data_IF_934345248657
#
_entry.id   IF_934345248657
#
_cell.length_a   1.000
_cell.length_b   1.000
_cell.length_c   1.000
_cell.angle_alpha   90.00
_cell.angle_beta   90.00
_cell.angle_gamma   90.00
#
_symmetry.space_group_name_H-M   'P 1'
#
loop_
_entity.id
_entity.type
_entity.pdbx_description
1 polymer ?
#
# COMPACT_ATOMS: atom_id res chain seq x y z
N UNK A 1 -9.01 -18.64 -5.87
CA UNK A 1 -9.55 -17.69 -5.38
C UNK A 1 -11.16 -17.65 -5.86
N UNK A 2 -12.09 -17.94 -4.71
CA UNK A 2 -13.55 -17.89 -5.37
C UNK A 2 -13.93 -16.27 -4.82
N UNK A 3 -15.21 -15.86 -5.75
CA UNK A 3 -15.18 -14.81 -5.96
C UNK A 3 -16.08 -13.72 -4.27
N UNK A 4 -16.35 -15.45 -3.54
CA UNK A 4 -16.69 -14.72 -1.93
C UNK A 4 -15.87 -14.80 -1.18
N UNK A 5 -14.19 -15.50 -1.94
CA UNK A 5 -13.01 -14.94 -0.66
C UNK A 5 -12.54 -13.50 -0.42
N UNK A 6 -12.60 -13.62 -2.18
CA UNK A 6 -12.20 -12.42 -2.82
C UNK A 6 -12.80 -10.88 -2.01
N UNK A 7 -14.27 -11.34 -2.36
CA UNK A 7 -14.82 -10.05 -0.99
C UNK A 7 -14.40 -10.04 -0.08
N UNK A 8 -14.77 -10.87 0.81
CA UNK A 8 -14.44 -11.36 2.00
C UNK A 8 -12.95 -10.49 2.24
N UNK A 9 -11.66 -10.73 1.46
CA UNK A 9 -10.35 -10.07 1.78
C UNK A 9 -10.59 -8.84 1.00
N UNK A 10 -11.18 -8.12 0.11
CA UNK A 10 -11.47 -6.73 0.24
C UNK A 10 -12.06 -6.04 0.96
N UNK A 11 -13.09 -6.58 1.94
CA UNK A 11 -14.10 -6.17 2.51
C UNK A 11 -12.97 -6.06 3.74
N UNK A 12 -12.20 -6.99 4.70
CA UNK A 12 -11.21 -6.98 5.31
C UNK A 12 -10.00 -6.06 5.36
N UNK A 13 -10.06 -5.74 3.81
CA UNK A 13 -8.95 -4.70 3.83
C UNK A 13 -9.29 -3.27 3.62
N UNK A 14 -10.58 -3.03 2.87
CA UNK A 14 -11.13 -1.94 3.15
C UNK A 14 -11.45 -1.24 4.81
N UNK A 15 -11.95 -2.01 5.62
CA UNK A 15 -12.24 -2.38 6.76
C UNK A 15 -11.18 -2.06 7.87
N UNK A 16 -9.66 -2.34 7.58
CA UNK A 16 -8.60 -2.05 8.27
C UNK A 16 -8.40 -0.99 8.06
N UNK A 17 -8.02 -0.74 6.25
CA UNK A 17 -7.28 0.23 6.20
C UNK A 17 -8.35 1.88 6.51
N UNK A 18 -9.68 1.85 6.07
CA UNK A 18 -10.11 2.94 6.76
C UNK A 18 -9.80 3.54 8.19
N UNK A 19 -10.27 2.42 9.27
CA UNK A 19 -9.66 2.67 10.04
C UNK A 19 -8.17 2.86 10.61
N UNK A 20 -6.93 2.55 10.17
CA UNK A 20 -5.94 2.89 9.51
C UNK A 20 -5.54 4.71 9.13
N UNK A 21 -6.90 4.63 8.41
CA UNK A 21 -6.80 6.51 7.85
C UNK A 21 -7.14 7.56 9.15
N UNK A 22 -7.93 6.75 9.64
CA UNK A 22 -8.10 7.74 10.95
C UNK A 22 -7.12 7.72 12.26
N UNK A 23 -6.75 6.66 12.66
CA UNK A 23 -6.02 6.15 13.42
C UNK A 23 -4.96 6.00 13.41
N UNK A 24 -4.29 5.70 12.23
CA UNK A 24 -2.88 5.20 12.31
C UNK A 24 -2.93 3.98 12.18
N UNK A 25 -1.62 3.13 11.55
CA UNK A 25 -1.55 1.76 10.86
C UNK A 25 -1.60 1.23 12.53
N UNK A 26 0.01 1.50 13.36
CA UNK A 26 -0.33 1.60 14.72
C UNK A 26 -1.48 1.02 15.61
N UNK A 27 -2.38 2.33 15.83
CA UNK A 27 -3.24 1.75 16.38
C UNK A 27 -4.34 0.83 15.93
N UNK A 28 -4.42 0.67 14.27
CA UNK A 28 -5.34 -0.05 13.39
C UNK A 28 -4.82 -1.70 14.50
N UNK A 29 -3.67 -1.51 14.00
CA UNK A 29 -2.71 -3.15 14.45
C UNK A 29 -3.75 -3.68 15.75
N UNK A 30 -3.19 -2.78 17.13
CA UNK A 30 -3.21 -3.02 18.29
C UNK A 30 -4.44 -3.16 18.35
N UNK A 31 -5.61 -2.47 17.98
CA UNK A 31 -6.80 -2.58 18.24
C UNK A 31 -7.47 -3.27 17.43
N UNK A 32 -7.71 -3.93 16.17
CA UNK A 32 -7.57 -5.50 15.85
C UNK A 32 -7.29 -6.87 16.43
N UNK A 33 -6.16 -6.21 17.26
CA UNK A 33 -5.70 -7.50 18.03
C UNK A 33 -6.53 -7.57 19.25
N UNK A 34 -6.99 -6.36 19.86
CA UNK A 34 -7.18 -6.65 21.17
C UNK A 34 -9.07 -7.60 20.92
N UNK A 35 -9.71 -8.07 21.93
CA UNK A 35 -10.37 -8.98 22.23
C UNK A 35 -11.45 -7.94 22.62
N UNK A 36 -11.67 -6.11 22.75
CA UNK A 36 -12.67 -5.61 21.93
C UNK A 36 -13.39 -5.80 20.79
N UNK A 37 -14.71 -6.03 20.41
CA UNK A 37 -14.74 -5.98 19.03
C UNK A 37 -16.06 -5.04 18.87
N UNK A 38 -16.49 -4.10 20.10
CA UNK A 38 -17.51 -3.27 19.67
C UNK A 38 -17.67 -2.15 18.65
N UNK A 39 -16.31 -1.76 18.49
CA UNK A 39 -15.55 -0.62 17.87
C UNK A 39 -15.52 -0.56 16.31
N UNK A 40 -15.56 -2.24 16.12
CA UNK A 40 -15.28 -3.11 14.79
C UNK A 40 -16.64 -2.74 14.30
N UNK A 41 -17.99 -2.81 15.08
CA UNK A 41 -19.05 -2.43 14.34
C UNK A 41 -19.58 -0.85 14.49
N UNK A 42 -18.64 0.28 14.47
CA UNK A 42 -18.42 1.50 14.25
C UNK A 42 -19.25 1.64 12.76
N UNK A 43 -20.78 2.30 12.52
CA UNK A 43 -21.15 1.89 11.27
C UNK A 43 -20.92 2.52 10.24
N UNK A 44 -20.53 3.83 10.02
CA UNK A 44 -19.90 4.34 9.40
C UNK A 44 -18.29 3.52 8.64
N UNK A 45 -17.83 3.13 9.38
CA UNK A 45 -16.27 1.98 9.10
C UNK A 45 -16.80 0.97 7.98
N UNK A 46 -18.48 0.23 8.65
CA UNK A 46 -18.71 -0.83 7.95
C UNK A 46 -18.87 -0.66 6.48
N UNK A 47 -20.36 0.65 6.80
CA UNK A 47 -21.00 1.03 5.03
C UNK A 47 -19.81 1.30 3.99
N UNK A 48 -19.08 2.28 4.80
CA UNK A 48 -17.70 2.35 3.45
C UNK A 48 -16.96 1.73 3.33
N UNK A 49 -16.92 0.64 4.06
CA UNK A 49 -16.24 -0.55 3.54
C UNK A 49 -16.58 -1.77 2.51
N UNK A 50 -18.47 -1.81 2.92
CA UNK A 50 -19.18 -2.15 2.38
C UNK A 50 -19.39 -1.89 0.66
N UNK A 51 -19.41 -0.09 0.64
CA UNK A 51 -19.41 -0.09 -0.64
C UNK A 51 -17.69 0.30 -1.52
N UNK A 52 -16.92 -0.09 -0.94
CA UNK A 52 -15.52 0.25 -1.50
C UNK A 52 -15.09 -1.30 -1.98
N UNK A 53 -15.68 -2.33 -1.11
CA UNK A 53 -15.23 -3.76 -1.64
C UNK A 53 -16.44 -4.37 -2.66
N UNK A 54 -17.43 -3.50 -3.06
CA UNK A 54 -18.39 -3.60 -3.94
C UNK A 54 -19.75 -3.75 -3.43
N UNK A 55 -21.05 -3.37 -4.45
CA UNK A 55 -22.11 -3.46 -3.71
C UNK A 55 -22.79 -4.56 -3.59
N UNK A 56 -22.69 -5.08 -2.68
CA UNK A 56 -23.42 -6.45 -2.45
C UNK A 56 -24.30 -6.14 -1.34
N UNK A 57 -26.18 -6.38 -1.48
CA UNK A 57 -27.24 -6.82 -0.82
C UNK A 57 -26.83 -7.69 0.43
N UNK A 58 -26.57 -7.46 1.39
CA UNK A 58 -26.32 -8.34 2.31
C UNK A 58 -27.73 -8.28 3.69
N UNK A 59 -28.46 -8.98 4.47
CA UNK A 59 -28.70 -9.01 5.13
C UNK A 59 -27.72 -8.30 6.18
N UNK A 60 -28.50 -8.35 7.37
CA UNK A 60 -28.56 -8.12 8.52
C UNK A 60 -27.09 -9.17 9.58
N UNK A 61 -27.83 -10.46 9.25
CA UNK A 61 -27.20 -11.27 10.35
C UNK A 61 -25.76 -11.50 9.15
N UNK A 62 -26.14 -11.30 7.48
CA UNK A 62 -24.61 -11.73 6.85
C UNK A 62 -23.64 -10.44 7.21
N UNK A 63 -24.06 -9.44 7.20
CA UNK A 63 -23.00 -8.26 7.78
C UNK A 63 -22.39 -8.88 8.91
N UNK A 64 -23.12 -9.22 9.98
CA UNK A 64 -22.63 -9.76 10.76
C UNK A 64 -21.53 -10.73 11.07
N UNK A 65 -22.23 -11.65 10.30
CA UNK A 65 -20.95 -12.73 9.64
C UNK A 65 -19.55 -12.60 9.00
N UNK A 66 -20.04 -11.68 8.12
CA UNK A 66 -18.62 -10.99 7.26
C UNK A 66 -17.84 -10.21 7.78
N UNK A 67 -18.15 -9.19 8.82
CA UNK A 67 -17.13 -8.33 9.91
C UNK A 67 -16.55 -9.60 11.13
N UNK A 68 -17.26 -10.32 11.72
CA UNK A 68 -16.35 -11.66 12.29
C UNK A 68 -15.90 -12.18 11.49
N UNK A 69 -15.80 -12.55 9.93
CA UNK A 69 -14.46 -13.52 9.44
C UNK A 69 -13.52 -12.32 8.72
N UNK A 70 -14.06 -11.02 8.64
CA UNK A 70 -13.21 -10.40 7.81
C UNK A 70 -11.88 -10.05 9.21
N UNK A 71 -12.07 -9.32 10.43
CA UNK A 71 -11.50 -8.99 11.80
C UNK A 71 -10.74 -10.36 11.98
N UNK A 72 -11.24 -11.92 11.80
CA UNK A 72 -10.13 -12.93 11.84
C UNK A 72 -9.15 -12.93 10.70
N UNK A 73 -9.78 -12.55 9.40
CA UNK A 73 -8.70 -12.41 8.39
C UNK A 73 -7.70 -11.40 8.71
N UNK A 74 -7.97 -10.24 9.16
CA UNK A 74 -7.28 -9.14 9.79
C UNK A 74 -6.04 -9.43 11.08
N UNK A 75 -6.52 -10.28 11.85
CA UNK A 75 -6.04 -10.74 12.75
C UNK A 75 -4.61 -11.62 12.47
N UNK A 76 -5.16 -12.74 11.71
CA UNK A 76 -4.37 -13.62 10.39
C UNK A 76 -3.60 -12.82 9.78
N UNK A 77 -3.44 -11.90 9.55
CA UNK A 77 -2.57 -11.47 8.81
C UNK A 77 -1.41 -10.13 9.59
N UNK A 78 -1.80 -9.89 10.58
CA UNK A 78 -1.15 -8.76 11.84
C UNK A 78 -0.19 -9.92 12.08
N UNK A 79 -0.86 -10.81 12.96
CA UNK A 79 0.20 -11.80 13.52
C UNK A 79 1.27 -12.57 12.76
N UNK A 80 1.22 -12.42 11.24
CA UNK A 80 2.31 -12.87 10.59
C UNK A 80 3.21 -11.40 9.88
N UNK A 81 3.03 -10.23 10.82
CA UNK A 81 3.50 -8.80 9.95
C UNK A 81 3.77 -8.91 8.63
N UNK A 82 2.28 -9.05 8.33
CA UNK A 82 1.64 -8.61 6.63
C UNK A 82 0.83 -7.61 6.64
N UNK A 83 0.63 -6.68 5.33
CA UNK A 83 0.37 -5.82 5.08
C UNK A 83 -1.00 -6.81 4.59
N UNK A 84 -2.30 -6.02 4.90
CA UNK A 84 -3.45 -6.51 4.58
C UNK A 84 -4.18 -5.87 2.80
N UNK A 85 -3.75 -6.62 2.05
CA UNK A 85 -3.54 -5.87 0.81
C UNK A 85 -4.57 -5.43 -0.28
N UNK A 86 -5.78 -5.98 0.00
CA UNK A 86 -7.43 -6.50 -0.18
C UNK A 86 -6.51 -7.19 -1.43
N UNK A 87 -7.54 -7.55 -2.77
CA UNK A 87 -7.35 -8.42 -4.42
C UNK A 87 -7.09 -6.84 -5.12
N UNK A 88 -5.87 -7.66 -5.90
CA UNK A 88 -5.20 -6.28 -6.72
C UNK A 88 -5.79 -6.67 -8.22
N UNK A 89 -6.95 -5.99 -8.66
CA UNK A 89 -7.21 -5.64 -9.82
C UNK A 89 -6.39 -5.52 -10.98
N UNK A 90 -6.55 -6.36 -12.05
CA UNK A 90 -5.38 -6.26 -13.14
C UNK A 90 -5.74 -4.74 -13.60
N UNK A 91 -6.91 -4.41 -14.00
CA UNK A 91 -7.96 -3.35 -14.28
C UNK A 91 -7.37 -1.89 -13.57
N UNK A 92 -6.73 -2.16 -12.66
CA UNK A 92 -6.29 -1.09 -11.82
C UNK A 92 -4.80 -0.57 -12.77
N UNK A 93 -4.48 -0.99 -13.30
CA UNK A 93 -2.87 -1.23 -14.49
C UNK A 93 -3.27 -0.03 -15.48
N UNK A 94 -4.18 0.20 -15.96
CA UNK A 94 -4.55 1.00 -17.12
C UNK A 94 -4.49 2.43 -16.58
N UNK A 95 -5.46 2.74 -15.04
CA UNK A 95 -5.19 4.07 -14.71
C UNK A 95 -4.28 4.32 -13.84
N UNK A 96 -3.50 3.24 -13.04
CA UNK A 96 -2.32 3.00 -12.20
C UNK A 96 -3.29 3.83 -10.86
N UNK A 97 -4.38 4.11 -10.69
CA UNK A 97 -5.08 4.34 -9.55
C UNK A 97 -6.24 2.98 -9.36
N UNK A 98 -6.22 2.71 -8.54
CA UNK A 98 -8.11 1.81 -8.12
C UNK A 98 -9.10 2.96 -8.15
N UNK A 99 -10.53 2.45 -8.37
CA UNK A 99 -11.32 3.61 -8.02
C UNK A 99 -11.80 3.89 -7.36
N UNK A 100 -11.37 3.89 -5.94
CA UNK A 100 -11.45 4.58 -4.54
C UNK A 100 -10.32 5.51 -4.42
N UNK A 101 -9.34 5.55 -5.38
CA UNK A 101 -8.20 6.44 -5.34
C UNK A 101 -8.38 7.56 -6.60
N UNK A 102 -8.90 7.09 -7.44
CA UNK A 102 -9.11 8.25 -8.47
C UNK A 102 -9.16 9.78 -8.40
N UNK A 103 -10.10 10.16 -7.39
CA UNK A 103 -10.33 11.86 -6.87
C UNK A 103 -9.10 12.23 -6.08
N UNK A 104 -8.07 11.01 -5.87
CA UNK A 104 -6.87 11.54 -4.45
C UNK A 104 -6.21 13.02 -5.65
N UNK A 105 -6.15 14.29 -4.45
CA UNK A 105 -5.49 15.21 -5.25
C UNK A 105 -3.95 15.13 -4.33
N UNK A 106 -2.80 15.18 -5.00
CA UNK A 106 -1.92 14.86 -4.51
C UNK A 106 -1.10 16.15 -5.23
N UNK A 107 -0.43 17.06 -4.08
CA UNK A 107 0.19 18.29 -4.30
C UNK A 107 1.53 17.62 -4.34
N UNK A 108 2.17 18.31 -5.37
CA UNK A 108 3.86 18.56 -6.26
C UNK A 108 4.92 18.47 -4.36
N UNK A 109 5.26 17.64 -4.69
CA UNK A 109 6.25 17.85 -3.35
C UNK A 109 7.70 17.86 -4.05
N UNK A 110 8.54 18.80 -3.27
CA UNK A 110 10.63 18.71 -3.77
C UNK A 110 10.51 17.18 -3.92
N UNK A 111 11.35 17.25 -4.70
CA UNK A 111 11.87 15.37 -4.72
C UNK A 111 13.74 15.90 -4.65
N UNK A 112 14.09 15.01 -3.65
CA UNK A 112 15.63 15.20 -3.18
C UNK A 112 16.61 14.60 -4.82
N UNK A 113 17.40 15.05 -4.71
CA UNK A 113 18.03 14.35 -5.27
C UNK A 113 18.69 12.62 -4.08
N UNK A 114 18.64 11.81 -5.19
CA UNK A 114 19.04 10.38 -4.62
C UNK A 114 20.52 10.16 -5.06
N UNK A 115 21.42 9.68 -3.90
CA UNK A 115 22.77 8.84 -3.68
C UNK A 115 22.67 7.46 -3.28
N UNK A 116 23.89 6.86 -3.53
CA UNK A 116 24.38 5.73 -2.96
C UNK A 116 25.61 6.11 -2.46
N UNK A 117 26.05 5.56 -1.19
CA UNK A 117 27.27 5.95 -0.46
C UNK A 117 28.58 5.61 -1.76
N UNK A 118 28.62 4.34 -2.45
CA UNK A 118 29.13 4.16 -3.69
C UNK A 118 28.34 4.43 -4.70
N UNK A 119 28.87 5.02 -5.79
CA UNK A 119 28.22 5.01 -7.60
C UNK A 119 28.05 3.90 -8.05
N UNK A 120 28.52 2.20 -7.59
CA UNK A 120 28.41 1.55 -7.96
C UNK A 120 26.79 0.68 -7.48
N UNK A 121 26.55 1.15 -6.44
CA UNK A 121 25.29 0.88 -5.38
C UNK A 121 24.19 1.33 -6.13
N UNK A 122 24.27 2.76 -7.17
CA UNK A 122 22.79 2.98 -7.22
C UNK A 122 22.99 2.47 -8.54
N UNK A 123 23.96 1.83 -9.39
CA UNK A 123 23.38 0.95 -10.73
C UNK A 123 23.21 -0.08 -10.61
N UNK A 124 23.66 -1.10 -9.29
CA UNK A 124 22.77 -2.40 -9.14
C UNK A 124 21.51 -2.30 -8.45
N UNK A 125 21.18 -0.71 -7.95
CA UNK A 125 19.27 -0.98 -7.42
C UNK A 125 18.62 -1.23 -9.08
N UNK A 126 17.43 -1.88 -8.90
CA UNK A 126 16.58 -2.51 -9.77
C UNK A 126 15.78 -1.26 -9.91
N UNK A 127 15.54 -1.12 -10.88
CA UNK A 127 14.37 0.27 -11.62
C UNK A 127 13.34 -0.49 -12.47
N UNK A 128 12.73 -0.92 -12.38
CA UNK A 128 10.96 -0.91 -13.22
C UNK A 128 9.94 -0.82 -12.28
N UNK A 129 8.36 -0.89 -13.16
CA UNK A 129 7.32 -1.19 -12.62
C UNK A 129 6.60 0.54 -12.25
N UNK A 130 5.27 0.53 -12.73
CA UNK A 130 4.65 1.61 -12.03
C UNK A 130 4.00 1.62 -11.08
N UNK A 131 3.95 2.63 -10.02
CA UNK A 131 3.40 2.75 -9.30
C UNK A 131 1.53 2.76 -8.96
N UNK A 132 0.66 2.24 -8.57
CA UNK A 132 -0.28 2.05 -8.23
C UNK A 132 -0.89 2.60 -7.17
N UNK A 133 -1.26 3.98 -6.84
CA UNK A 133 -2.09 4.21 -6.01
C UNK A 133 -3.54 3.46 -5.79
N UNK A 134 -4.37 2.90 -4.58
CA UNK A 134 -4.91 2.21 -4.08
C UNK A 134 -6.12 2.73 -2.69
N UNK A 135 -5.35 4.01 -2.13
CA UNK A 135 -6.08 4.43 -0.74
C UNK A 135 -7.56 4.02 -0.96
N UNK A 136 -8.32 3.98 0.16
CA UNK A 136 -7.23 3.69 1.70
C UNK A 136 -6.29 2.38 2.15
N UNK A 137 -6.19 1.43 0.57
CA UNK A 137 -5.64 0.11 0.60
C UNK A 137 -4.42 0.72 -0.04
N UNK A 138 -3.05 -0.02 0.48
CA UNK A 138 -1.79 -0.38 -0.08
C UNK A 138 -1.76 0.15 -1.31
N UNK A 139 -0.96 1.03 -1.54
CA UNK A 139 -0.06 1.32 -3.04
C UNK A 139 0.48 0.15 -3.37
N UNK A 140 1.19 -0.25 -4.41
CA UNK A 140 1.19 -1.47 -5.39
C UNK A 140 2.11 -0.72 -6.36
N UNK A 141 3.42 -1.64 -7.06
CA UNK A 141 3.64 -1.61 -8.39
C UNK A 141 3.00 -3.13 -9.60
N UNK A 142 3.31 -2.17 -10.37
CA UNK A 142 2.76 -3.16 -11.48
C UNK A 142 3.69 -3.22 -12.26
N UNK A 143 4.68 -3.94 -12.79
CA UNK A 143 5.87 -4.48 -13.21
C UNK A 143 5.68 -5.84 -14.36
N UNK A 144 6.08 -5.51 -15.77
CA UNK A 144 6.56 -6.91 -16.29
C UNK A 144 7.71 -7.40 -15.90
N UNK A 145 8.84 -6.49 -15.30
CA UNK A 145 10.24 -7.76 -14.61
C UNK A 145 9.61 -7.73 -13.47
N UNK A 146 10.17 -9.40 -13.07
CA UNK A 146 10.12 -9.74 -11.96
C UNK A 146 11.44 -9.18 -10.85
N UNK A 147 11.11 -8.60 -9.52
CA UNK A 147 12.42 -8.49 -9.09
C UNK A 147 12.79 -9.59 -8.86
N UNK A 148 14.65 -8.99 -9.07
CA UNK A 148 15.88 -10.25 -8.87
C UNK A 148 15.59 -10.33 -6.89
N UNK A 149 15.76 -11.64 -6.66
CA UNK A 149 15.85 -12.32 -5.80
C UNK A 149 16.75 -11.64 -4.96
N UNK A 150 17.79 -11.40 -5.20
CA UNK A 150 19.00 -11.15 -4.38
C UNK A 150 19.18 -9.99 -3.81
N UNK A 151 17.97 -8.57 -4.59
CA UNK A 151 17.85 -7.42 -3.90
C UNK A 151 16.86 -7.20 -2.77
N UNK A 152 17.71 -6.24 -2.21
CA UNK A 152 16.53 -6.11 -1.03
C UNK A 152 15.80 -4.64 -0.96
N UNK A 153 15.90 -3.79 -2.44
CA UNK A 153 15.55 -2.67 -2.62
C UNK A 153 15.41 -2.47 -4.00
N UNK A 154 14.37 -1.96 -4.50
CA UNK A 154 13.56 -1.52 -5.56
C UNK A 154 13.12 -0.25 -5.98
N UNK A 155 13.83 0.64 -7.29
CA UNK A 155 13.54 1.66 -6.87
C UNK A 155 11.83 1.71 -8.42
N UNK A 156 11.62 2.53 -7.94
CA UNK A 156 9.88 2.44 -8.53
C UNK A 156 10.30 3.57 -10.47
N UNK A 157 10.28 2.61 -11.46
CA UNK A 157 10.69 3.83 -12.66
C UNK A 157 9.58 5.02 -12.90
N UNK A 158 8.41 4.34 -12.63
CA UNK A 158 7.26 5.23 -13.47
C UNK A 158 6.50 5.67 -11.68
N UNK A 159 6.63 7.20 -11.31
CA UNK A 159 5.11 7.56 -10.58
C UNK A 159 4.79 8.45 -10.73
N UNK A 160 4.60 9.04 -12.26
CA UNK A 160 4.44 10.01 -12.67
C UNK A 160 2.81 10.00 -12.98
N UNK A 161 2.29 8.61 -13.68
CA UNK A 161 0.93 8.60 -14.22
C UNK A 161 0.22 8.72 -12.86
N UNK A 162 0.34 8.10 -12.05
CA UNK A 162 -0.33 7.64 -10.34
C UNK A 162 -0.46 9.05 -9.41
N UNK A 163 0.93 9.91 -9.54
CA UNK A 163 0.98 11.10 -8.32
C UNK A 163 0.72 12.36 -9.25
N UNK A 164 0.93 12.42 -10.91
CA UNK A 164 1.03 13.55 -11.43
C UNK A 164 2.23 14.20 -11.89
N UNK A 165 3.15 13.83 -10.80
CA UNK A 165 4.67 14.32 -11.42
C UNK A 165 5.65 12.49 -10.50
N UNK A 166 6.98 12.66 -11.39
CA UNK A 166 8.14 12.27 -11.19
C UNK A 166 8.39 12.53 -9.46
N UNK A 167 8.59 11.58 -8.46
CA UNK A 167 8.90 11.27 -7.38
C UNK A 167 9.86 9.97 -7.19
N UNK A 168 11.19 10.29 -6.14
CA UNK A 168 11.63 8.60 -6.27
C UNK A 168 11.19 8.06 -4.76
N UNK A 169 10.54 6.91 -5.32
CA UNK A 169 9.86 6.06 -4.58
C UNK A 169 10.97 4.64 -4.23
N UNK A 170 11.12 4.16 -3.39
CA UNK A 170 11.48 2.46 -3.20
C UNK A 170 10.55 1.52 -2.29
N UNK A 171 10.92 0.34 -2.68
CA UNK A 171 10.13 -0.88 -2.45
C UNK A 171 11.46 -1.55 -1.55
N UNK A 172 10.96 -2.28 -0.27
CA UNK A 172 11.25 -3.18 0.30
C UNK A 172 10.43 -4.37 0.62
N UNK A 173 10.68 -4.92 0.93
CA UNK A 173 10.13 -6.29 1.39
C UNK A 173 9.39 -6.86 0.48
N UNK A 174 9.95 -6.93 -0.63
CA UNK A 174 8.74 -7.09 -2.08
C UNK A 174 8.55 -8.87 -1.83
N UNK A 175 7.13 -8.18 -2.20
CA UNK A 175 6.06 -9.88 -2.36
C UNK A 175 6.00 -9.57 -3.73
N UNK A 176 5.91 -10.73 -4.84
CA UNK A 176 5.32 -10.77 -5.91
C UNK A 176 3.88 -11.58 -6.09
N UNK A 177 3.28 -11.13 -7.00
CA UNK A 177 1.74 -11.66 -7.14
C UNK A 177 1.84 -11.48 -8.77
N UNK A 178 1.29 -12.43 -8.89
CA UNK A 178 1.50 -13.07 -10.51
C UNK A 178 -0.32 -12.80 -10.51
N UNK A 179 -0.48 -11.69 -11.63
CA UNK A 179 -1.21 -11.86 -12.14
C UNK A 179 -2.14 -12.23 -13.28
N UNK A 180 -2.95 -12.01 -14.10
CA UNK A 180 -3.67 -13.04 -15.47
C UNK A 180 -2.20 -12.45 -16.86
N UNK A 181 -2.25 -12.91 -17.43
CA UNK A 181 -1.39 -12.22 -18.51
C UNK A 181 0.04 -12.63 -18.11
N UNK A 182 0.78 -12.87 -17.64
CA UNK A 182 2.28 -12.46 -17.13
C UNK A 182 2.51 -10.91 -16.19
N UNK A 183 1.73 -10.51 -16.29
CA UNK A 183 1.56 -8.88 -15.26
C UNK A 183 2.10 -9.52 -13.88
N UNK A 184 2.55 -8.46 -13.16
CA UNK A 184 2.94 -8.82 -11.93
C UNK A 184 2.70 -7.31 -11.13
N UNK A 185 2.18 -7.84 -9.61
CA UNK A 185 1.90 -6.72 -8.92
C UNK A 185 2.81 -6.78 -7.83
N UNK A 186 3.65 -6.12 -7.45
CA UNK A 186 4.63 -6.18 -6.58
C UNK A 186 3.71 -5.20 -5.13
N UNK A 187 3.91 -6.07 -3.88
CA UNK A 187 3.76 -5.26 -2.91
C UNK A 187 4.61 -5.44 -1.88
N UNK A 188 4.59 -4.65 -0.87
CA UNK A 188 5.79 -4.09 0.11
C UNK A 188 5.58 -2.71 0.97
N UNK A 189 6.77 -2.33 1.56
CA UNK A 189 6.82 -1.31 2.55
C UNK A 189 7.14 -0.10 1.60
N UNK A 190 6.67 0.99 1.07
CA UNK A 190 7.16 1.92 0.16
C UNK A 190 8.79 2.99 1.15
N UNK A 191 9.76 3.14 0.74
CA UNK A 191 10.50 3.89 1.26
C UNK A 191 10.33 5.41 0.51
N UNK A 192 9.54 6.20 1.10
CA UNK A 192 8.93 7.96 0.52
C UNK A 192 10.62 8.74 1.02
N UNK A 193 11.20 9.45 0.50
CA UNK A 193 11.42 10.80 1.05
C UNK A 193 11.00 12.01 1.39
N UNK A 194 11.37 12.19 2.33
CA UNK A 194 10.47 13.34 2.48
C UNK A 194 11.30 14.56 3.39
N UNK A 195 10.61 16.07 3.07
CA UNK A 195 11.38 17.51 3.64
C UNK A 195 11.07 17.94 4.38
N UNK A 196 9.78 17.51 5.09
CA UNK A 196 9.04 18.25 5.94
C UNK A 196 7.93 17.48 6.40
N UNK A 197 7.09 17.99 7.78
CA UNK A 197 5.99 16.94 7.88
C UNK A 197 4.67 17.50 6.98
N UNK A 198 4.61 18.70 6.08
CA UNK A 198 3.83 18.77 5.04
C UNK A 198 4.19 18.00 4.21
N UNK A 199 4.94 17.31 3.34
CA UNK A 199 5.61 16.43 2.77
C UNK A 199 5.07 14.75 3.11
N UNK A 200 5.62 14.91 4.19
CA UNK A 200 5.08 13.64 5.07
C UNK A 200 3.53 13.39 5.29
N UNK A 201 3.13 14.48 5.49
CA UNK A 201 1.18 14.37 5.68
C UNK A 201 0.40 13.86 4.34
N UNK A 202 1.10 14.65 3.12
CA UNK A 202 0.50 14.55 2.09
C UNK A 202 1.16 13.14 1.26
N UNK A 203 2.17 12.20 1.29
CA UNK A 203 2.11 10.88 1.08
C UNK A 203 1.68 9.97 2.16
N UNK A 204 1.77 10.44 3.23
CA UNK A 204 0.53 9.47 4.34
C UNK A 204 -0.59 9.45 3.69
N UNK A 205 -0.95 10.27 3.43
CA UNK A 205 -2.42 10.64 2.51
C UNK A 205 -3.01 10.03 1.68
N UNK A 206 -1.78 9.60 0.80
CA UNK A 206 -2.06 8.74 -0.51
C UNK A 206 -1.54 7.33 -0.94
N UNK A 207 -0.16 7.09 0.03
CA UNK A 207 0.89 5.49 0.17
C UNK A 207 0.52 5.36 1.63
N UNK A 208 -0.14 4.67 2.20
CA UNK A 208 -0.37 4.55 3.49
C UNK A 208 0.68 3.36 4.01
N UNK A 209 1.20 2.20 3.22
CA UNK A 209 2.40 1.59 3.32
C UNK A 209 3.44 2.11 2.84
N UNK A 210 3.97 3.27 3.42
CA UNK A 210 5.20 3.77 3.50
C UNK A 210 6.29 4.07 4.97
N UNK A 211 7.40 4.16 4.81
CA UNK A 211 8.29 4.39 5.66
C UNK A 211 8.85 5.76 4.95
N UNK A 212 8.73 7.12 5.34
CA UNK A 212 8.95 8.83 5.58
C UNK A 212 10.46 8.44 6.02
N UNK A 213 11.11 8.91 5.13
CA UNK A 213 12.90 9.57 5.02
C UNK A 213 13.63 10.30 5.10
N UNK A 214 13.86 11.36 6.20
CA UNK A 214 14.54 12.11 5.76
C UNK A 214 16.11 12.58 5.24
N UNK A 215 16.58 11.67 5.55
CA UNK A 215 18.26 11.79 5.08
C UNK A 215 18.60 10.50 4.03
N UNK A 216 18.23 9.63 4.04
CA UNK A 216 18.49 8.09 3.71
C UNK A 216 18.10 7.35 4.28
N UNK A 217 18.20 6.03 3.59
CA UNK A 217 18.07 4.68 4.18
C UNK A 217 19.26 3.92 4.21
N UNK A 218 19.02 2.40 5.13
CA UNK A 218 20.08 1.70 4.62
C UNK A 218 19.36 0.72 4.77
N UNK A 219 19.21 -0.83 3.20
CA UNK A 219 18.44 -2.13 3.44
C UNK A 219 19.57 -2.75 2.89
N UNK A 220 19.86 -4.33 3.57
CA UNK A 220 20.77 -5.05 3.45
C UNK A 220 22.30 -4.35 2.73
N UNK A 221 22.68 -4.48 1.73
CA UNK A 221 23.88 -3.73 0.90
C UNK A 221 23.92 -2.39 0.78
N UNK A 222 22.54 -2.10 0.14
CA UNK A 222 22.46 -0.37 0.07
C UNK A 222 22.14 0.56 1.17
N UNK A 223 23.20 1.83 1.20
CA UNK A 223 22.94 2.82 1.45
C UNK A 223 22.79 4.26 0.35
N UNK A 224 21.39 4.33 0.66
CA UNK A 224 20.81 5.79 -0.16
C UNK A 224 20.83 6.90 1.04
N UNK A 225 21.54 8.21 0.27
CA UNK A 225 21.39 9.49 1.05
C UNK A 225 20.38 10.34 0.26
N UNK A 226 19.94 11.25 0.92
CA UNK A 226 18.71 12.40 0.29
C UNK A 226 19.43 13.78 0.28
N UNK A 227 19.53 14.49 -0.88
CA UNK A 227 20.09 15.68 -1.20
C UNK A 227 18.68 16.43 -1.49
N UNK A 228 18.63 17.67 -0.59
CA UNK A 228 17.39 18.18 -0.83
C UNK A 228 17.92 19.97 -1.47
N UNK A 229 19.00 20.18 -1.66
CA UNK A 229 19.49 21.38 -1.95
C UNK A 229 19.72 21.69 -4.17
#
# INVERSE_FOLDING_TARGET
MTPQESYLQDFAAYLFWNFAAEAGVADAVERFESNDEDWTRKTHLIEKALEQAGPVRLSAGDINVLVTNAVKEIRRNNSHGLNITGVIYSDDRAALRSPSAMDLVIPTLQAPRVSAKSPQSMSAIQKAGELCLRHPLPAVVFSSVAPDKEKSVFQVADTTRALGYPYPLFLTGIRVHKLAEGALALTGMFVAPIQDDRASAAIKACIPNCMLVRGGFTTGEHTLEFDWD
#
